data_IF_666452887468
#
_entry.id   IF_666452887468
#
_cell.length_a   1.000
_cell.length_b   1.000
_cell.length_c   1.000
_cell.angle_alpha   90.00
_cell.angle_beta   90.00
_cell.angle_gamma   90.00
#
_symmetry.space_group_name_H-M   'P 1'
#
loop_
_entity.id
_entity.type
_entity.pdbx_description
1 polymer ?
#
# COMPACT_ATOMS: atom_id res chain seq x y z
N UNK A 1 9.98 3.18 -9.24
CA UNK A 1 8.71 3.66 -8.49
C UNK A 1 9.07 3.33 -7.06
N UNK A 2 8.88 2.33 -6.50
CA UNK A 2 8.75 1.43 -5.25
C UNK A 2 9.74 1.73 -4.03
N UNK A 3 11.08 2.27 -4.43
CA UNK A 3 12.04 3.06 -3.20
C UNK A 3 11.64 3.86 -3.40
N UNK A 4 10.59 4.79 -3.92
CA UNK A 4 10.94 6.52 -4.53
C UNK A 4 8.97 7.03 -3.40
N UNK A 5 8.27 5.37 -3.27
CA UNK A 5 7.27 5.47 -2.26
C UNK A 5 6.99 6.44 -0.82
N UNK A 6 8.46 6.60 -0.18
CA UNK A 6 8.91 7.23 0.97
C UNK A 6 8.64 8.60 0.74
N UNK A 7 9.67 8.92 -0.29
CA UNK A 7 9.71 10.21 -0.58
C UNK A 7 8.46 11.02 -0.65
N UNK A 8 7.43 10.10 -1.88
CA UNK A 8 6.36 10.52 -2.32
C UNK A 8 5.25 10.86 -0.97
N UNK A 9 5.47 9.87 -0.02
CA UNK A 9 4.46 9.72 0.82
C UNK A 9 4.95 10.88 1.98
N UNK A 10 6.13 10.76 2.51
CA UNK A 10 6.58 11.86 3.10
C UNK A 10 6.55 13.58 3.02
N UNK A 11 6.51 13.63 1.50
CA UNK A 11 5.94 15.21 0.97
C UNK A 11 4.60 14.98 0.86
N UNK A 12 3.66 14.30 0.87
CA UNK A 12 2.27 14.39 0.64
C UNK A 12 1.99 14.55 2.47
N UNK A 13 2.80 14.13 3.37
CA UNK A 13 1.96 13.92 4.60
C UNK A 13 2.69 15.66 4.68
N UNK A 14 3.79 16.09 4.40
CA UNK A 14 4.07 17.31 4.70
C UNK A 14 2.74 18.46 4.51
N UNK A 15 2.22 18.22 3.05
CA UNK A 15 1.64 19.06 2.36
C UNK A 15 -0.08 18.87 2.83
N UNK A 16 -0.49 17.81 3.60
CA UNK A 16 -1.65 17.45 3.82
C UNK A 16 -1.24 18.52 4.93
N UNK A 17 -0.34 18.11 5.74
CA UNK A 17 -0.49 18.54 7.42
C UNK A 17 -0.85 20.24 7.04
N UNK A 18 0.42 20.73 6.21
CA UNK A 18 -0.08 22.29 5.80
C UNK A 18 -0.82 22.94 5.53
N UNK A 19 -2.06 22.23 4.74
CA UNK A 19 -3.35 22.55 4.55
C UNK A 19 -4.25 22.37 5.43
N UNK A 20 -4.29 20.94 6.27
CA UNK A 20 -5.23 20.80 7.08
C UNK A 20 -6.36 21.28 7.74
N UNK A 21 -5.35 22.73 8.25
CA UNK A 21 -6.52 24.03 9.02
C UNK A 21 -7.68 24.57 8.15
N UNK A 22 -7.35 24.35 6.87
CA UNK A 22 -8.61 24.65 5.62
C UNK A 22 -9.26 23.32 4.85
N UNK A 23 -9.02 21.92 5.65
CA UNK A 23 -9.41 21.33 5.38
C UNK A 23 -11.55 21.01 5.46
N UNK A 24 -11.69 20.29 4.38
CA UNK A 24 -13.47 20.38 4.59
C UNK A 24 -13.93 19.69 5.36
N UNK A 25 -13.25 19.00 6.30
CA UNK A 25 -13.62 17.98 7.51
C UNK A 25 -13.12 18.43 8.91
N UNK A 26 -13.83 18.73 9.71
CA UNK A 26 -13.44 19.54 10.84
C UNK A 26 -12.62 18.27 11.56
N UNK A 27 -12.89 17.28 11.58
CA UNK A 27 -11.77 16.54 12.32
C UNK A 27 -10.33 16.72 11.94
N UNK A 28 -10.04 16.91 10.79
CA UNK A 28 -8.90 17.10 10.40
C UNK A 28 -8.02 18.89 11.01
N UNK A 29 -9.16 19.62 10.95
CA UNK A 29 -8.63 21.05 11.35
C UNK A 29 -8.49 21.18 12.74
N UNK A 30 -9.40 20.09 13.58
CA UNK A 30 -9.32 19.82 14.93
C UNK A 30 -8.03 19.03 15.36
N UNK A 31 -7.54 18.21 14.50
CA UNK A 31 -6.08 17.60 14.84
C UNK A 31 -5.00 18.25 14.09
N UNK A 32 -4.75 19.22 13.26
CA UNK A 32 -4.08 20.09 12.62
C UNK A 32 -3.18 20.16 13.58
N UNK A 33 -3.48 21.17 14.64
CA UNK A 33 -1.74 21.53 15.22
C UNK A 33 -0.85 20.61 15.87
N UNK A 34 -1.78 19.37 16.57
CA UNK A 34 -0.89 18.21 16.94
C UNK A 34 -0.03 17.30 15.64
N UNK A 35 -0.89 17.59 15.03
CA UNK A 35 0.22 16.63 13.46
C UNK A 35 1.08 17.87 13.18
N UNK A 36 1.16 19.15 12.98
CA UNK A 36 1.95 19.68 12.82
C UNK A 36 3.02 19.64 13.54
N UNK A 37 2.80 19.50 15.07
CA UNK A 37 3.65 19.67 15.93
C UNK A 37 4.47 18.74 15.51
N UNK A 38 3.91 17.21 15.36
CA UNK A 38 4.41 16.40 15.62
C UNK A 38 5.45 16.04 14.52
N UNK A 39 4.98 16.31 13.47
CA UNK A 39 5.69 16.63 11.80
C UNK A 39 7.24 17.15 11.98
N UNK A 40 6.73 18.33 13.11
CA UNK A 40 8.00 19.43 12.75
C UNK A 40 9.10 18.72 13.76
N UNK A 41 8.46 17.77 15.04
CA UNK A 41 9.63 17.19 16.02
C UNK A 41 9.78 15.84 15.25
N UNK A 42 9.45 15.30 13.95
CA UNK A 42 9.90 14.13 13.65
C UNK A 42 10.84 14.53 12.85
N UNK A 43 10.82 15.94 11.83
CA UNK A 43 11.62 16.21 10.95
C UNK A 43 13.09 17.18 11.78
N UNK A 44 13.07 17.82 12.53
CA UNK A 44 13.72 18.12 13.59
C UNK A 44 14.52 17.03 14.02
N UNK A 45 14.19 16.12 14.76
CA UNK A 45 14.70 14.76 15.22
C UNK A 45 16.10 14.09 13.75
N UNK A 46 15.16 14.07 12.68
CA UNK A 46 15.91 13.46 11.10
C UNK A 46 17.21 14.66 11.09
N UNK A 47 16.60 15.55 11.63
CA UNK A 47 17.90 16.68 10.71
C UNK A 47 18.78 16.47 11.97
N UNK A 48 18.46 16.56 13.15
CA UNK A 48 19.76 16.37 14.71
C UNK A 48 20.76 14.95 14.09
N UNK A 49 19.53 14.02 13.64
CA UNK A 49 20.61 12.63 13.61
C UNK A 49 21.69 12.50 12.73
N UNK A 50 20.89 13.39 11.44
CA UNK A 50 22.43 13.81 10.15
C UNK A 50 23.13 14.60 10.83
N UNK A 51 22.98 15.67 11.60
CA UNK A 51 23.76 17.21 12.13
C UNK A 51 25.15 16.19 12.99
N UNK A 52 24.75 15.25 13.96
CA UNK A 52 25.90 14.06 14.50
C UNK A 52 26.70 12.98 13.47
N UNK A 53 26.50 12.89 12.21
CA UNK A 53 27.35 12.16 11.21
C UNK A 53 28.16 13.44 10.80
N UNK A 54 29.69 12.97 10.80
CA UNK A 54 31.20 13.47 10.38
C UNK A 54 31.09 14.33 9.19
N UNK A 55 30.89 14.29 8.35
CA UNK A 55 30.98 13.84 7.12
C UNK A 55 29.48 14.63 6.26
N UNK A 56 29.72 15.50 5.44
CA UNK A 56 28.75 15.83 4.15
C UNK A 56 28.06 14.35 3.50
N UNK A 57 29.44 13.85 2.78
CA UNK A 57 28.91 12.88 2.09
C UNK A 57 28.23 11.67 2.95
N UNK A 58 28.80 10.80 4.58
CA UNK A 58 28.01 10.47 5.06
C UNK A 58 26.71 10.60 5.26
N UNK A 59 26.43 11.76 5.57
CA UNK A 59 24.98 12.45 5.72
C UNK A 59 23.84 12.03 4.70
N UNK A 60 24.47 12.53 3.29
CA UNK A 60 23.15 12.00 2.41
C UNK A 60 23.71 10.31 2.02
N UNK A 61 24.54 9.50 2.22
CA UNK A 61 24.54 8.33 2.22
C UNK A 61 23.57 7.82 3.46
N UNK A 62 24.00 7.83 4.43
CA UNK A 62 23.10 7.72 5.06
C UNK A 62 21.32 8.02 5.09
N UNK A 63 20.75 9.23 4.96
CA UNK A 63 19.48 9.47 4.40
C UNK A 63 18.91 9.05 3.22
N UNK A 64 19.82 8.91 2.08
CA UNK A 64 19.38 8.04 0.74
C UNK A 64 19.56 6.53 1.27
N UNK A 65 20.26 5.79 2.15
CA UNK A 65 19.93 4.26 2.34
C UNK A 65 18.66 3.96 3.39
N UNK A 66 18.61 5.24 4.02
CA UNK A 66 17.01 5.14 5.03
C UNK A 66 16.01 5.17 3.85
N UNK A 67 15.68 6.50 3.65
CA UNK A 67 14.51 6.83 2.69
C UNK A 67 14.21 5.91 1.48
N UNK A 68 15.71 5.11 0.97
CA UNK A 68 14.92 3.75 -0.06
C UNK A 68 15.11 2.86 0.60
N UNK A 69 15.54 2.31 1.64
CA UNK A 69 15.19 1.00 2.35
C UNK A 69 13.96 1.14 2.66
N UNK A 70 13.54 1.99 3.59
CA UNK A 70 12.06 2.10 4.06
C UNK A 70 10.98 2.12 2.83
N UNK A 71 11.53 2.89 1.77
CA UNK A 71 10.75 2.97 0.72
C UNK A 71 10.45 1.42 -0.15
N UNK A 72 11.46 0.73 0.18
CA UNK A 72 11.31 -0.66 -0.76
C UNK A 72 10.53 -1.33 0.46
N UNK A 73 10.79 -1.46 1.50
CA UNK A 73 10.40 -2.19 2.36
C UNK A 73 8.77 -2.06 2.77
N UNK A 74 8.48 -0.65 2.42
CA UNK A 74 6.83 -0.25 2.69
C UNK A 74 6.15 -1.23 1.64
N UNK A 75 7.49 -0.44 0.06
CA UNK A 75 6.77 -0.97 -0.76
C UNK A 75 6.28 -2.43 -1.32
N UNK A 76 7.47 -2.88 -0.86
CA UNK A 76 7.25 -4.64 -0.69
C UNK A 76 5.84 -5.04 -0.14
N UNK A 77 5.69 -4.72 0.84
CA UNK A 77 4.27 -5.07 1.85
C UNK A 77 2.95 -4.53 1.24
N UNK A 78 3.26 -3.25 0.49
CA UNK A 78 1.81 -2.74 -0.14
C UNK A 78 1.37 -3.33 -1.01
N UNK A 79 2.78 -3.46 -1.92
CA UNK A 79 2.25 -3.93 -3.92
C UNK A 79 1.71 -5.29 -3.40
N UNK A 80 2.07 -6.24 -2.38
CA UNK A 80 1.59 -7.93 -2.39
C UNK A 80 0.38 -7.35 -2.15
N UNK A 81 -0.20 -7.30 -1.48
CA UNK A 81 -2.13 -6.70 -1.40
C UNK A 81 -2.68 -6.00 -2.38
N UNK A 82 -1.45 -5.31 -2.67
CA UNK A 82 -2.96 -3.96 -3.64
C UNK A 82 -2.34 -4.41 -5.37
N UNK A 83 -2.01 -5.12 -5.53
CA UNK A 83 -0.84 -5.17 -7.22
C UNK A 83 -1.44 -6.92 -7.33
N UNK A 84 -1.48 -8.09 -6.68
CA UNK A 84 -1.81 -9.37 -6.46
C UNK A 84 -3.33 -9.67 -6.94
N UNK A 85 -4.15 -8.30 -7.15
CA UNK A 85 -5.83 -8.53 -7.19
C UNK A 85 -5.99 -8.02 -8.62
N UNK A 86 -7.10 -8.20 -9.11
CA UNK A 86 -7.64 -8.05 -10.11
C UNK A 86 -8.24 -6.54 -10.44
N UNK A 87 -8.12 -5.58 -11.50
CA UNK A 87 -8.13 -4.97 -12.22
C UNK A 87 -9.58 -4.36 -12.11
N UNK A 88 -10.40 -3.51 -11.86
CA UNK A 88 -11.81 -2.78 -12.52
C UNK A 88 -11.52 -1.60 -12.76
N UNK A 89 -12.26 -1.49 -14.37
CA UNK A 89 -12.55 -0.45 -14.51
C UNK A 89 -12.94 0.75 -13.18
N UNK A 90 -12.74 1.94 -14.02
CA UNK A 90 -13.11 3.16 -13.34
C UNK A 90 -14.21 3.18 -13.46
N UNK A 91 -15.18 3.11 -14.04
CA UNK A 91 -16.70 3.01 -13.78
C UNK A 91 -17.43 1.64 -13.61
N UNK A 92 -16.86 1.13 -13.05
CA UNK A 92 -17.63 -0.13 -12.11
C UNK A 92 -18.20 -0.04 -10.78
N UNK A 93 -19.60 -0.96 -11.10
CA UNK A 93 -20.65 -0.88 -10.26
C UNK A 93 -19.55 -0.60 -8.21
N UNK A 94 -18.95 -1.93 -8.59
CA UNK A 94 -17.67 -2.17 -7.57
C UNK A 94 -17.56 -0.75 -6.35
N UNK A 95 -17.36 0.47 -7.46
CA UNK A 95 -16.76 1.81 -6.54
C UNK A 95 -18.14 2.15 -5.22
N UNK A 96 -19.73 1.62 -5.72
CA UNK A 96 -20.92 2.08 -5.44
C UNK A 96 -21.12 1.00 -4.27
N UNK A 97 -20.06 0.10 -3.83
CA UNK A 97 -20.28 -1.22 -2.52
C UNK A 97 -19.10 -1.54 -1.95
N UNK A 98 -18.88 -0.70 -0.91
CA UNK A 98 -17.88 -0.45 0.04
C UNK A 98 -17.25 -1.81 0.55
N UNK A 99 -17.75 -2.71 1.15
CA UNK A 99 -17.21 -4.00 1.35
C UNK A 99 -16.66 -5.27 0.26
N UNK A 100 -17.45 -4.75 -1.23
CA UNK A 100 -16.99 -5.84 -2.32
C UNK A 100 -15.55 -4.69 -2.73
N UNK A 101 -15.84 -3.77 -2.69
CA UNK A 101 -14.61 -2.93 -2.86
C UNK A 101 -13.52 -3.45 -2.58
N UNK A 102 -13.19 -3.75 -1.43
CA UNK A 102 -12.15 -3.68 -0.49
C UNK A 102 -12.02 -5.41 -0.27
N UNK A 103 -12.98 -6.35 -0.49
CA UNK A 103 -12.97 -7.52 -0.25
C UNK A 103 -12.51 -7.88 -1.72
N UNK A 104 -12.52 -7.49 -3.10
CA UNK A 104 -12.21 -7.85 -4.35
C UNK A 104 -10.98 -7.29 -4.88
N UNK A 105 -10.28 -5.87 -4.37
CA UNK A 105 -9.27 -5.25 -4.96
C UNK A 105 -8.64 -5.58 -3.35
N UNK A 106 -8.23 -6.02 -2.95
CA UNK A 106 -7.39 -6.47 -1.74
C UNK A 106 -6.97 -8.00 -1.22
N UNK A 107 -5.66 -8.36 -1.03
CA UNK A 107 -5.07 -9.64 -1.27
C UNK A 107 -4.50 -9.82 0.46
N UNK A 108 -4.82 -10.66 1.21
CA UNK A 108 -4.16 -11.07 2.73
C UNK A 108 -2.87 -11.99 2.19
N UNK A 109 -1.87 -11.66 3.27
CA UNK A 109 -0.84 -12.52 3.01
C UNK A 109 -0.68 -13.73 4.26
N UNK A 110 -0.36 -14.70 4.10
CA UNK A 110 -0.90 -16.13 5.11
C UNK A 110 -0.14 -15.87 6.03
N UNK A 111 -1.08 -15.51 7.35
CA UNK A 111 -0.39 -15.05 8.53
C UNK A 111 0.94 -15.98 8.86
N UNK A 112 1.72 -15.70 9.45
CA UNK A 112 2.58 -16.60 10.41
C UNK A 112 3.51 -15.10 11.63
N UNK A 113 4.46 -15.97 12.57
CA UNK A 113 5.05 -14.94 13.34
C UNK A 113 6.12 -14.16 12.62
N UNK A 114 6.50 -14.45 11.43
CA UNK A 114 7.79 -13.83 10.86
C UNK A 114 6.97 -12.79 10.25
N UNK A 115 5.69 -13.31 9.36
CA UNK A 115 4.94 -12.19 8.42
C UNK A 115 4.39 -11.31 9.39
N UNK A 116 4.13 -11.41 10.30
CA UNK A 116 2.88 -10.42 11.28
C UNK A 116 3.81 -9.54 12.16
N UNK A 117 5.73 -9.77 12.29
CA UNK A 117 6.10 -8.98 12.70
C UNK A 117 6.62 -8.13 11.54
N UNK A 118 6.89 -9.09 10.29
CA UNK A 118 7.62 -7.95 9.14
C UNK A 118 6.60 -6.83 8.50
N UNK A 119 4.86 -7.74 7.95
CA UNK A 119 4.09 -7.20 7.79
C UNK A 119 3.80 -5.74 8.58
N UNK A 120 3.88 -5.83 9.95
CA UNK A 120 3.46 -5.32 10.65
C UNK A 120 2.20 -5.31 11.28
N UNK A 121 1.31 -6.18 11.17
CA UNK A 121 0.14 -6.78 10.82
C UNK A 121 -0.44 -6.19 9.87
N UNK A 122 0.14 -5.48 8.80
CA UNK A 122 -0.88 -5.37 7.61
C UNK A 122 -1.01 -6.94 6.50
N UNK A 123 -0.54 -7.91 7.15
CA UNK A 123 -0.67 -8.82 6.36
C UNK A 123 -2.60 -9.44 5.96
N UNK A 124 -3.11 -8.75 6.67
CA UNK A 124 -4.70 -8.62 7.16
C UNK A 124 -5.38 -7.53 6.56
N UNK A 125 -4.81 -6.84 5.20
CA UNK A 125 -5.17 -5.59 4.88
C UNK A 125 -6.61 -5.39 4.15
N UNK A 126 -7.05 -7.22 4.05
CA UNK A 126 -8.82 -6.72 3.87
C UNK A 126 -9.31 -6.20 5.32
N UNK A 127 -9.14 -6.71 6.05
CA UNK A 127 -9.89 -6.43 7.69
C UNK A 127 -9.50 -4.74 7.82
N UNK A 128 -7.81 -4.31 7.49
CA UNK A 128 -7.32 -2.85 7.50
C UNK A 128 -8.71 -2.42 6.86
N UNK A 129 -8.82 -2.32 5.66
CA UNK A 129 -9.60 -1.63 4.54
C UNK A 129 -10.63 -1.44 5.15
N UNK A 130 -11.84 -2.32 5.40
CA UNK A 130 -12.97 -2.70 6.12
C UNK A 130 -12.85 -2.27 7.64
N UNK A 131 -12.30 -1.96 7.93
CA UNK A 131 -11.99 -1.66 9.36
C UNK A 131 -10.92 -0.82 9.99
N UNK A 132 -10.71 0.34 9.39
CA UNK A 132 -9.62 0.88 9.19
C UNK A 132 -8.85 1.86 10.78
N UNK A 133 -10.24 1.95 11.82
CA UNK A 133 -10.01 2.20 13.13
C UNK A 133 -9.78 1.09 14.14
N UNK A 134 -9.84 0.17 13.66
CA UNK A 134 -9.27 -1.32 14.47
C UNK A 134 -8.03 -1.51 14.37
N UNK A 135 -7.52 -1.45 15.58
CA UNK A 135 -6.16 -2.04 15.81
C UNK A 135 -5.46 -3.11 15.37
N UNK A 136 -4.26 -2.84 14.77
CA UNK A 136 -3.52 -3.95 14.15
C UNK A 136 -3.45 -5.21 14.49
N UNK A 137 -3.68 -5.46 16.21
CA UNK A 137 -3.18 -6.51 16.65
C UNK A 137 -4.65 -7.28 17.32
N UNK A 138 -5.73 -6.50 16.52
CA UNK A 138 -7.30 -7.11 17.11
C UNK A 138 -7.24 -7.74 15.18
N UNK A 139 -6.74 -7.57 13.58
CA UNK A 139 -7.30 -7.87 12.97
C UNK A 139 -7.09 -9.75 12.76
N UNK A 140 -6.43 -9.95 13.22
CA UNK A 140 -6.35 -11.33 13.30
C UNK A 140 -7.99 -12.29 13.59
N UNK A 141 -8.64 -11.20 14.87
CA UNK A 141 -9.81 -11.75 15.53
C UNK A 141 -10.76 -11.44 14.26
N UNK A 142 -10.45 -10.03 13.64
CA UNK A 142 -11.54 -9.87 12.44
C UNK A 142 -11.42 -10.50 11.77
N UNK A 143 -10.42 -10.83 10.97
CA UNK A 143 -10.12 -11.84 9.69
C UNK A 143 -10.77 -13.52 9.83
N UNK A 144 -11.05 -14.13 11.09
CA UNK A 144 -12.03 -15.23 11.20
C UNK A 144 -13.72 -14.50 10.91
N UNK A 145 -13.81 -13.52 11.15
CA UNK A 145 -15.61 -12.89 10.98
C UNK A 145 -15.47 -12.61 10.02
N UNK A 146 -14.54 -11.79 9.08
CA UNK A 146 -14.97 -11.47 7.51
C UNK A 146 -14.64 -12.90 7.04
N UNK A 147 -14.06 -13.77 6.95
CA UNK A 147 -13.39 -15.43 5.85
C UNK A 147 -15.03 -15.43 5.98
N UNK A 148 -15.76 -15.87 7.43
CA UNK A 148 -16.90 -16.24 7.45
C UNK A 148 -18.26 -15.71 6.59
N UNK A 149 -18.13 -14.07 6.65
CA UNK A 149 -18.59 -13.42 5.83
C UNK A 149 -18.71 -13.66 4.59
N UNK A 150 -17.66 -13.56 3.95
CA UNK A 150 -17.44 -14.12 2.49
C UNK A 150 -18.06 -14.91 2.36
N UNK A 151 -17.40 -16.34 2.58
CA UNK A 151 -18.17 -17.93 2.78
C UNK A 151 -19.80 -17.82 2.65
N UNK A 152 -20.05 -16.78 3.41
CA UNK A 152 -21.70 -16.78 3.58
C UNK A 152 -22.56 -15.83 2.47
N UNK A 153 -22.07 -15.40 1.84
CA UNK A 153 -22.00 -14.36 0.98
C UNK A 153 -21.63 -14.97 -0.47
N UNK A 154 -20.66 -16.03 -0.57
CA UNK A 154 -20.30 -16.29 -1.89
C UNK A 154 -19.03 -15.48 -2.78
N UNK A 155 -18.76 -14.72 -1.39
CA UNK A 155 -17.36 -14.03 -1.80
C UNK A 155 -16.64 -14.09 -1.77
N UNK A 156 -14.72 -14.16 -2.93
CA UNK A 156 -14.15 -14.44 -2.43
C UNK A 156 -13.01 -13.99 -1.27
N UNK A 157 -12.58 -14.74 -0.61
CA UNK A 157 -11.97 -13.96 0.25
C UNK A 157 -10.28 -14.20 0.31
N UNK A 158 -9.34 -13.47 -0.16
CA UNK A 158 -7.72 -13.70 -1.22
C UNK A 158 -6.70 -13.57 -0.28
N UNK A 159 -6.65 -14.92 0.62
CA UNK A 159 -5.37 -15.28 1.31
C UNK A 159 -4.42 -16.36 0.29
N UNK A 160 -3.18 -15.80 1.03
CA UNK A 160 -1.92 -16.47 -0.28
C UNK A 160 -0.81 -16.27 0.15
N UNK A 161 0.15 -17.27 -0.03
CA UNK A 161 1.86 -17.56 0.48
C UNK A 161 2.63 -16.52 0.11
N UNK A 162 3.56 -15.99 0.56
CA UNK A 162 4.27 -14.83 -0.42
C UNK A 162 4.95 -15.28 -1.28
N UNK A 163 5.39 -15.99 -2.11
CA UNK A 163 5.28 -16.48 -3.63
C UNK A 163 4.41 -16.41 -4.53
N UNK A 164 3.17 -17.16 -4.06
CA UNK A 164 2.33 -17.10 -4.69
C UNK A 164 1.81 -15.48 -5.33
N UNK A 165 1.53 -14.68 -3.67
CA UNK A 165 1.25 -13.45 -4.43
C UNK A 165 1.85 -12.50 -5.20
N UNK A 166 2.92 -12.58 -4.90
CA UNK A 166 4.48 -11.96 -5.79
C UNK A 166 4.71 -13.03 -7.22
N UNK A 167 4.30 -13.85 -7.90
CA UNK A 167 3.94 -14.64 -8.89
C UNK A 167 2.66 -14.22 -9.94
N UNK A 168 1.55 -13.42 -8.18
CA UNK A 168 0.33 -13.14 -9.29
C UNK A 168 0.46 -11.60 -10.09
N UNK A 169 1.33 -11.13 -9.22
CA UNK A 169 1.88 -9.78 -9.51
C UNK A 169 2.52 -9.39 -10.85
N UNK A 170 3.02 -10.70 -10.84
CA UNK A 170 4.35 -10.78 -12.44
C UNK A 170 3.13 -11.37 -13.72
N UNK A 171 2.62 -12.03 -13.03
CA UNK A 171 1.41 -12.59 -14.08
C UNK A 171 0.18 -11.22 -14.45
N UNK A 172 -0.16 -10.31 -13.49
CA UNK A 172 -0.92 -9.09 -13.90
C UNK A 172 0.15 -7.92 -14.42
N UNK A 173 1.30 -8.23 -14.71
CA UNK A 173 2.18 -6.94 -15.53
C UNK A 173 2.34 -7.39 -16.68
N UNK A 174 2.40 -8.86 -17.18
CA UNK A 174 2.39 -10.01 -17.94
C UNK A 174 1.44 -9.47 -18.42
N UNK A 175 0.25 -9.77 -18.19
CA UNK A 175 -1.38 -9.39 -18.83
C UNK A 175 -1.75 -8.23 -19.46
N UNK A 176 -0.86 -7.26 -18.68
CA UNK A 176 -1.06 -5.22 -19.05
C UNK A 176 -0.17 -5.32 -20.00
N UNK A 177 1.17 -5.89 -20.44
CA UNK A 177 2.28 -5.94 -21.48
C UNK A 177 1.63 -6.35 -22.92
N UNK A 178 1.10 -7.39 -22.45
CA UNK A 178 -0.17 -8.20 -23.56
C UNK A 178 -1.15 -7.48 -23.97
N UNK A 179 -1.99 -6.99 -23.30
CA UNK A 179 -2.88 -5.93 -23.42
C UNK A 179 -2.55 -4.94 -24.67
N UNK A 180 -1.45 -4.11 -24.16
CA UNK A 180 -0.92 -2.96 -24.41
C UNK A 180 -0.30 -3.41 -25.91
N UNK A 181 0.58 -4.36 -26.25
CA UNK A 181 0.95 -4.62 -27.31
C UNK A 181 0.12 -4.71 -28.11
N UNK A 182 -1.26 -5.59 -28.31
CA UNK A 182 -2.58 -5.38 -29.22
C UNK A 182 -2.71 -3.99 -29.32
N UNK A 183 -3.17 -3.17 -28.35
CA UNK A 183 -3.30 -1.59 -28.96
C UNK A 183 -2.71 -0.99 -29.50
N UNK A 184 -1.08 -1.33 -29.21
CA UNK A 184 -0.36 -0.51 -30.44
C UNK A 184 -0.07 -1.08 -31.33
N UNK A 185 -0.40 -2.13 -32.29
CA UNK A 185 -0.47 -3.03 -33.09
C UNK A 185 -1.61 -3.72 -33.60
N UNK A 186 -2.73 -3.15 -33.69
CA UNK A 186 -3.61 -3.95 -34.45
C UNK A 186 -3.54 -4.56 -35.29
N UNK A 187 -2.80 -4.46 -36.24
CA UNK A 187 -2.23 -5.91 -37.25
C UNK A 187 -1.24 -6.78 -36.86
N UNK A 188 -1.03 -6.67 -35.74
CA UNK A 188 -0.11 -7.99 -35.38
C UNK A 188 -0.47 -9.50 -35.05
N UNK A 189 -2.14 -9.25 -35.41
CA UNK A 189 -2.39 -11.07 -35.10
C UNK A 189 -2.10 -12.02 -36.62
N UNK A 190 -1.81 -10.93 -37.84
CA UNK A 190 -1.17 -12.35 -38.95
C UNK A 190 0.42 -11.40 -38.91
N UNK A 191 1.12 -11.57 -38.31
CA UNK A 191 2.57 -11.20 -38.38
C UNK A 191 3.23 -11.78 -37.55
N UNK A 192 3.04 -12.06 -36.43
CA UNK A 192 3.69 -13.10 -35.91
C UNK A 192 4.04 -14.69 -36.29
N UNK A 193 3.05 -14.88 -37.25
CA UNK A 193 3.43 -16.36 -37.69
C UNK A 193 3.75 -16.77 -38.95
N UNK A 194 5.19 -16.43 -38.70
CA UNK A 194 5.99 -16.96 -39.73
C UNK A 194 7.29 -17.16 -39.29
#
# INVERSE_FOLDING_TARGET
MLPLLRFSWTIQSILFVISAPYNQYKQHVINAPAEQVCILLHWSWVIFQLWLLPTASIRILYFAISQLGAGFFIAHVVTYSHNSVTKFPYQSRLLNNFPCLHILTTRNMLPSPIVDWFWGGLNYQIEHHLFPTISRANLPRVSVKVKKYCEMNSLPYLVDSYWTGYKLILDQLRSIANLVSKITCPHSENLCDG
#
